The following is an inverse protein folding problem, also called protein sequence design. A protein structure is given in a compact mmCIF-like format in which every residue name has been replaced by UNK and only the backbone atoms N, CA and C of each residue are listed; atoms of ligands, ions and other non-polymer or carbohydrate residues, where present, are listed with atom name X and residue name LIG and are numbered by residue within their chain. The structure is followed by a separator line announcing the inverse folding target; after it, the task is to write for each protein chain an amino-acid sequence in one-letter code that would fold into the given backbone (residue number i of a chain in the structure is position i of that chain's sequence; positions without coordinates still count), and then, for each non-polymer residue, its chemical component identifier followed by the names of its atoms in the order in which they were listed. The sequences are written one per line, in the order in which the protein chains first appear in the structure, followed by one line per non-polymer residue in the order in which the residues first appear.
data_IF_873692811943
#
_entry.id   IF_873692811943
#
_cell.length_a   1.000
_cell.length_b   1.000
_cell.length_c   1.000
_cell.angle_alpha   90.00
_cell.angle_beta   90.00
_cell.angle_gamma   90.00
#
_symmetry.space_group_name_H-M   'P 1'
#
loop_
_entity.id
_entity.type
_entity.pdbx_description
1 polymer ?
#
# COMPACT_ATOMS: atom_id res chain seq x y z
N UNK A 1 -20.69 8.42 34.29
CA UNK A 1 -19.88 7.02 33.70
C UNK A 1 -19.77 7.12 32.68
N UNK A 2 -18.50 7.65 32.01
CA UNK A 2 -17.98 8.41 30.77
C UNK A 2 -16.88 7.72 30.88
N UNK A 3 -16.60 6.43 30.66
CA UNK A 3 -15.15 5.61 30.37
C UNK A 3 -14.76 5.93 29.15
N UNK A 4 -14.15 6.56 28.51
CA UNK A 4 -12.84 6.89 27.41
C UNK A 4 -12.13 5.55 27.15
N UNK A 5 -12.52 4.80 26.09
CA UNK A 5 -11.56 3.60 25.84
C UNK A 5 -10.46 3.86 25.56
N UNK A 6 -9.52 2.81 26.17
CA UNK A 6 -7.82 2.84 25.54
C UNK A 6 -8.39 1.54 24.26
N UNK A 7 -8.46 2.53 23.09
CA UNK A 7 -8.19 1.14 22.00
C UNK A 7 -6.73 0.91 21.43
N UNK A 8 -6.27 -0.33 22.60
CA UNK A 8 -4.57 -0.49 22.71
C UNK A 8 -5.32 -1.87 21.54
N UNK A 9 -5.02 -2.16 20.53
CA UNK A 9 -4.75 -3.34 19.63
C UNK A 9 -4.38 -2.68 18.48
N UNK A 10 -3.38 -2.02 17.57
CA UNK A 10 -2.85 -2.30 16.53
C UNK A 10 -2.26 -3.51 16.07
N UNK A 11 -3.03 -4.91 16.29
CA UNK A 11 -2.66 -6.37 16.14
C UNK A 11 -2.67 -6.74 15.03
N UNK A 12 -1.54 -6.60 13.62
CA UNK A 12 -2.09 -7.35 12.40
C UNK A 12 -3.76 -7.41 11.67
N UNK A 13 -4.05 -6.58 11.63
CA UNK A 13 -5.22 -5.95 10.63
C UNK A 13 -4.48 -6.52 9.49
N UNK A 14 -5.36 -7.48 8.85
CA UNK A 14 -5.39 -8.23 7.48
C UNK A 14 -5.99 -7.14 6.46
N UNK A 15 -5.70 -7.17 5.32
CA UNK A 15 -6.07 -6.68 4.12
C UNK A 15 -7.70 -6.45 3.73
N UNK A 16 -7.75 -7.96 4.14
CA UNK A 16 -9.26 -7.98 4.26
C UNK A 16 -10.56 -7.65 5.59
N UNK A 17 -9.50 -7.61 6.49
CA UNK A 17 -10.02 -7.64 7.87
C UNK A 17 -10.27 -5.48 7.74
N UNK A 18 -9.36 -4.79 7.10
CA UNK A 18 -9.40 -3.65 6.66
C UNK A 18 -10.49 -3.40 6.06
N UNK A 19 -10.62 -3.67 4.66
CA UNK A 19 -11.83 -3.57 3.67
C UNK A 19 -13.26 -3.84 4.17
N UNK A 20 -13.41 -4.78 5.55
CA UNK A 20 -14.50 -5.06 6.03
C UNK A 20 -15.15 -3.97 6.72
N UNK A 21 -14.00 -3.29 7.64
CA UNK A 21 -13.98 -2.65 8.74
C UNK A 21 -14.74 -1.35 7.88
N UNK A 22 -13.96 -1.06 6.83
CA UNK A 22 -14.35 0.59 6.16
C UNK A 22 -15.52 0.26 5.07
N UNK A 23 -15.93 -1.05 4.76
CA UNK A 23 -17.34 -1.00 4.52
C UNK A 23 -18.60 -0.91 5.35
N UNK A 24 -18.10 -1.42 6.09
CA UNK A 24 -19.20 -1.28 7.84
C UNK A 24 -19.26 -0.43 8.12
N UNK A 25 -17.87 0.26 8.40
CA UNK A 25 -18.24 2.37 8.87
C UNK A 25 -19.18 3.31 7.80
N UNK A 26 -18.94 2.95 6.34
CA UNK A 26 -19.73 3.61 5.35
C UNK A 26 -20.33 2.76 4.64
N UNK A 27 -21.70 2.77 4.79
CA UNK A 27 -22.97 1.39 4.49
C UNK A 27 -22.71 2.08 2.94
N UNK A 28 -22.82 3.69 2.40
CA UNK A 28 -22.91 4.15 1.30
C UNK A 28 -21.31 3.72 0.25
N UNK A 29 -20.56 3.10 1.05
CA UNK A 29 -19.66 2.62 -0.12
C UNK A 29 -19.71 1.43 -0.61
N UNK A 30 -20.08 0.57 -1.77
CA UNK A 30 -20.24 -0.38 -2.13
C UNK A 30 -18.76 -0.93 -2.72
N UNK A 31 -18.94 -2.70 -2.61
CA UNK A 31 -17.52 -3.29 -3.19
C UNK A 31 -17.37 -2.87 -4.88
N UNK A 32 -18.34 -2.69 -5.54
CA UNK A 32 -18.98 -2.75 -6.80
C UNK A 32 -18.09 -1.00 -6.97
N UNK A 33 -18.80 0.28 -6.38
CA UNK A 33 -18.11 1.25 -6.13
C UNK A 33 -16.71 1.20 -5.97
N UNK A 34 -16.24 0.67 -4.92
CA UNK A 34 -14.52 0.85 -4.93
C UNK A 34 -13.77 0.09 -6.25
N UNK A 35 -14.68 -0.99 -6.80
CA UNK A 35 -13.71 -1.67 -8.06
C UNK A 35 -13.77 -0.80 -8.82
N UNK A 36 -14.90 0.06 -9.42
CA UNK A 36 -14.91 1.05 -10.21
C UNK A 36 -13.71 2.79 -10.48
N UNK A 37 -13.94 3.28 -8.80
CA UNK A 37 -13.39 3.85 -8.29
C UNK A 37 -11.79 3.94 -8.45
N UNK A 38 -11.68 2.76 -8.23
CA UNK A 38 -9.98 1.97 -8.07
C UNK A 38 -9.19 1.33 -8.75
N UNK A 39 -10.50 1.55 -10.35
CA UNK A 39 -9.83 1.01 -11.40
C UNK A 39 -9.69 -0.74 -11.54
N UNK A 40 -10.60 -1.27 -10.32
CA UNK A 40 -9.52 -2.61 -10.02
C UNK A 40 -10.71 -3.51 -10.67
N UNK A 41 -10.61 -4.89 -11.15
CA UNK A 41 -11.78 -5.83 -11.79
C UNK A 41 -12.39 -5.99 -10.44
N UNK A 42 -13.77 -5.88 -10.35
CA UNK A 42 -14.31 -6.95 -8.99
C UNK A 42 -14.43 -7.69 -8.72
N UNK A 43 -13.94 -9.06 -9.51
CA UNK A 43 -13.29 -10.32 -8.94
C UNK A 43 -11.94 -10.37 -7.71
N UNK A 44 -11.33 -9.59 -8.31
CA UNK A 44 -9.78 -8.77 -7.91
C UNK A 44 -10.60 -8.31 -6.37
N UNK A 45 -10.59 -7.10 -5.98
CA UNK A 45 -11.25 -6.95 -5.24
C UNK A 45 -12.22 -7.24 -4.28
N UNK A 46 -13.14 -8.32 -4.53
CA UNK A 46 -13.90 -9.24 -3.72
C UNK A 46 -13.27 -10.29 -3.36
N UNK A 47 -12.07 -11.14 -3.90
CA UNK A 47 -11.15 -12.00 -3.48
C UNK A 47 -10.32 -11.12 -2.31
N UNK A 48 -10.13 -10.06 -2.68
CA UNK A 48 -9.25 -9.53 -1.38
C UNK A 48 -10.36 -8.82 0.27
N UNK A 49 -11.54 -8.85 -0.05
CA UNK A 49 -12.02 -8.29 0.85
C UNK A 49 -13.00 -10.03 1.47
N UNK A 50 -12.90 -10.76 0.60
CA UNK A 50 -13.09 -12.02 1.48
C UNK A 50 -12.06 -12.97 1.40
N UNK A 51 -10.82 -12.44 1.80
CA UNK A 51 -8.98 -12.74 2.64
C UNK A 51 -8.83 -15.00 1.63
N UNK A 52 -9.71 -14.57 0.30
CA UNK A 52 -9.62 -16.46 -0.04
C UNK A 52 -8.17 -16.00 -0.67
N UNK A 53 -7.38 -17.39 0.22
CA UNK A 53 -6.28 -17.76 -0.30
C UNK A 53 -5.95 -18.23 -1.86
N UNK A 54 -4.82 -16.98 -2.43
CA UNK A 54 -4.46 -17.24 -3.94
C UNK A 54 -4.87 -16.02 -4.41
N UNK A 55 -5.50 -14.81 -3.88
CA UNK A 55 -5.61 -13.57 -4.41
C UNK A 55 -4.43 -12.87 -3.51
N UNK A 56 -3.42 -13.52 -2.32
CA UNK A 56 -2.34 -13.34 -2.61
C UNK A 56 -1.25 -14.00 -3.62
N UNK A 57 -0.90 -13.63 -4.84
CA UNK A 57 -0.13 -13.02 -5.55
C UNK A 57 0.25 -11.51 -5.07
N UNK A 58 1.51 -11.40 -5.47
CA UNK A 58 2.23 -10.40 -5.12
C UNK A 58 1.24 -9.03 -5.74
N UNK A 59 0.05 -8.53 -5.00
CA UNK A 59 -0.68 -7.11 -4.96
C UNK A 59 0.38 -5.89 -5.67
N UNK A 60 -0.23 -5.76 -6.98
CA UNK A 60 0.84 -4.58 -6.92
C UNK A 60 1.13 -2.98 -6.30
N UNK A 61 2.00 -2.70 -6.06
CA UNK A 61 1.84 -1.52 -5.37
C UNK A 61 1.13 -0.38 -5.76
N UNK A 62 0.58 0.17 -7.48
CA UNK A 62 0.24 0.46 -7.60
C UNK A 62 -1.65 0.49 -7.72
N UNK A 63 -1.57 -0.42 -7.40
CA UNK A 63 -3.46 -1.51 -7.17
C UNK A 63 -3.79 -0.91 -5.42
N UNK A 64 -2.46 -0.62 -4.75
CA UNK A 64 -2.70 -0.61 -3.64
C UNK A 64 -2.94 0.72 -3.14
N UNK A 65 -1.84 1.58 -4.30
CA UNK A 65 -2.52 3.44 -4.26
C UNK A 65 -3.68 3.22 -4.74
N UNK A 66 -4.27 2.64 -5.67
CA UNK A 66 -5.63 3.05 -5.88
C UNK A 66 -6.58 2.99 -5.39
N UNK A 67 -6.55 1.69 -4.64
CA UNK A 67 -7.15 1.31 -3.46
C UNK A 67 -7.53 2.54 -2.68
N UNK A 68 -6.06 2.60 -2.00
CA UNK A 68 -5.96 3.59 -1.07
C UNK A 68 -6.84 5.21 -1.66
N UNK A 69 -6.82 5.32 -2.65
CA UNK A 69 -7.21 6.66 -3.66
C UNK A 69 -8.78 6.65 -3.46
N UNK A 70 -9.23 5.57 -3.57
CA UNK A 70 -10.44 4.98 -3.60
C UNK A 70 -11.65 5.20 -2.70
N UNK A 71 -10.82 4.72 -1.41
CA UNK A 71 -10.86 4.37 0.26
C UNK A 71 -11.20 6.07 0.87
N UNK A 72 -12.32 6.37 1.99
CA UNK A 72 -12.21 7.74 2.65
C UNK A 72 -10.68 7.78 2.96
N UNK A 73 -10.91 9.22 3.35
CA UNK A 73 -9.55 9.96 3.56
C UNK A 73 -8.77 9.78 5.39
N UNK A 74 -9.68 9.18 5.79
CA UNK A 74 -9.57 8.53 7.21
C UNK A 74 -8.96 6.87 7.11
N UNK A 75 -8.70 6.49 5.96
CA UNK A 75 -7.78 5.33 5.52
C UNK A 75 -6.66 5.78 4.94
N UNK A 76 -5.31 5.87 5.37
CA UNK A 76 -4.31 5.93 4.71
C UNK A 76 -3.65 5.44 3.91
N UNK A 77 -2.53 5.41 2.43
CA UNK A 77 -1.88 4.98 1.68
C UNK A 77 -1.17 3.69 3.00
N UNK A 78 -0.25 4.44 3.57
CA UNK A 78 0.06 3.37 4.86
C UNK A 78 -0.39 2.46 5.03
N UNK A 79 -1.69 2.88 5.99
CA UNK A 79 -2.33 1.62 6.64
C UNK A 79 -2.51 0.71 5.39
N UNK A 80 -3.39 0.77 4.23
CA UNK A 80 -3.20 -0.24 3.20
C UNK A 80 -2.02 -0.89 3.37
N UNK A 81 -1.17 -0.59 2.92
CA UNK A 81 0.25 -1.53 2.42
C UNK A 81 0.32 -1.99 3.83
N UNK A 82 0.41 -1.84 5.16
CA UNK A 82 0.93 -2.47 6.15
C UNK A 82 -0.78 -3.51 5.80
N UNK A 83 -1.56 -3.49 6.01
CA UNK A 83 -2.41 -4.17 6.63
C UNK A 83 -2.37 -5.04 5.03
N UNK A 84 -2.17 -4.99 4.11
CA UNK A 84 -1.40 -5.83 2.98
C UNK A 84 -0.26 -6.45 3.41
N UNK A 85 0.26 -6.16 4.11
CA UNK A 85 1.64 -7.15 4.98
C UNK A 85 2.67 -6.73 4.04
N UNK A 86 2.40 -5.06 3.54
CA UNK A 86 3.85 -4.49 2.69
C UNK A 86 4.35 -3.41 3.82
N UNK A 87 5.35 -2.82 4.00
CA UNK A 87 5.90 -1.41 3.87
C UNK A 87 5.19 -0.71 2.72
N UNK A 88 4.98 0.46 2.96
CA UNK A 88 4.37 1.38 1.87
C UNK A 88 5.99 1.66 1.35
N UNK A 89 6.14 1.21 0.13
CA UNK A 89 7.03 2.11 -0.89
C UNK A 89 6.98 2.99 -0.08
N UNK A 90 8.42 4.08 -0.13
CA UNK A 90 8.61 5.49 0.12
C UNK A 90 7.91 6.35 -0.46
N UNK A 91 6.58 6.83 -0.67
CA UNK A 91 6.39 8.01 -1.86
C UNK A 91 6.94 8.63 -2.31
N UNK A 92 7.95 8.47 -3.21
CA UNK A 92 9.02 9.18 -3.98
C UNK A 92 8.32 10.13 -4.25
N UNK A 93 8.15 11.74 -3.92
CA UNK A 93 7.18 12.94 -4.25
C UNK A 93 8.07 13.11 -5.40
N UNK A 94 6.95 13.39 -6.43
CA UNK A 94 7.40 13.38 -8.21
C UNK A 94 8.69 14.04 -8.43
N UNK A 95 9.17 15.03 -7.49
CA UNK A 95 10.75 15.68 -7.39
C UNK A 95 11.62 14.31 -7.51
N UNK A 96 11.69 13.66 -6.22
CA UNK A 96 12.76 12.85 -6.23
C UNK A 96 13.00 11.34 -7.12
N UNK A 97 11.17 11.53 -7.88
CA UNK A 97 11.26 10.39 -8.83
C UNK A 97 11.66 11.11 -10.26
N UNK A 98 11.53 12.30 -10.50
CA UNK A 98 12.09 13.12 -11.69
C UNK A 98 13.15 13.18 -11.70
N UNK A 99 14.14 13.23 -10.38
CA UNK A 99 15.54 13.26 -10.17
C UNK A 99 16.13 12.29 -10.47
N UNK A 100 15.71 11.41 -10.12
CA UNK A 100 16.14 9.97 -10.08
C UNK A 100 16.28 9.49 -11.36
N UNK A 101 14.91 9.85 -12.50
CA UNK A 101 14.89 9.45 -13.69
C UNK A 101 15.93 10.18 -14.53
N UNK A 102 16.53 11.45 -13.92
CA UNK A 102 17.54 12.18 -14.68
C UNK A 102 18.68 11.76 -14.27
N UNK A 103 19.24 11.73 -13.49
CA UNK A 103 20.29 10.88 -13.07
C UNK A 103 20.48 9.40 -13.95
N UNK A 104 19.37 8.59 -13.98
CA UNK A 104 19.42 7.17 -14.99
C UNK A 104 19.43 7.44 -16.29
N UNK A 105 19.46 8.63 -16.78
CA UNK A 105 19.62 9.16 -18.02
C UNK A 105 20.87 9.66 -18.25
N UNK A 106 21.36 10.01 -17.77
CA UNK A 106 22.51 10.21 -17.67
C UNK A 106 24.18 8.97 -17.90
N UNK A 107 23.68 7.90 -16.96
CA UNK A 107 24.13 6.65 -17.07
C UNK A 107 24.28 6.23 -18.44
N UNK A 108 25.30 4.88 -18.67
CA UNK A 108 25.25 4.46 -19.59
C UNK A 108 25.02 3.02 -19.57
N UNK A 109 24.92 2.08 -20.69
CA UNK A 109 23.61 0.90 -20.24
C UNK A 109 24.51 -0.21 -19.27
N UNK A 110 26.04 0.21 -18.99
CA UNK A 110 26.43 -0.93 -17.92
C UNK A 110 26.05 -0.14 -16.67
N UNK A 111 26.56 1.22 -16.42
CA UNK A 111 26.17 1.87 -14.95
C UNK A 111 24.59 1.94 -14.73
N UNK A 112 23.42 1.91 -15.33
CA UNK A 112 22.32 1.59 -15.32
C UNK A 112 22.08 0.26 -14.98
N UNK A 113 22.68 -0.91 -15.08
CA UNK A 113 22.59 -2.61 -15.01
C UNK A 113 23.05 -1.98 -13.28
N UNK A 114 24.01 -1.49 -13.60
CA UNK A 114 24.69 -1.98 -12.19
C UNK A 114 24.17 -0.44 -10.94
N UNK A 115 23.32 0.22 -11.27
CA UNK A 115 22.15 0.92 -10.09
C UNK A 115 21.13 0.19 -10.28
N UNK A 116 20.80 -0.51 -11.39
CA UNK A 116 19.59 -1.30 -10.53
C UNK A 116 19.59 -2.65 -9.44
N UNK A 117 21.04 -3.21 -10.12
CA UNK A 117 20.74 -4.51 -9.34
C UNK A 117 21.77 -3.76 -7.55
N UNK A 118 22.31 -2.77 -7.62
CA UNK A 118 22.51 -2.14 -5.94
C UNK A 118 21.04 -1.81 -5.49
N UNK A 119 20.09 -1.45 -6.47
CA UNK A 119 19.04 -0.62 -6.04
C UNK A 119 18.17 -2.14 -5.48
N UNK A 120 18.08 -3.18 -6.20
CA UNK A 120 17.93 -4.73 -6.11
C UNK A 120 17.94 -5.23 -4.35
N UNK A 121 19.62 -4.68 -4.30
CA UNK A 121 20.27 -5.37 -2.99
C UNK A 121 19.56 -4.33 -1.86
N UNK A 122 19.76 -3.39 -2.14
CA UNK A 122 19.13 -2.27 -0.89
C UNK A 122 17.63 -2.65 -0.40
N UNK A 123 16.75 -3.16 -1.82
CA UNK A 123 15.89 -3.33 -0.99
C UNK A 123 15.33 -4.38 -0.11
N UNK A 124 16.60 -5.49 -0.23
CA UNK A 124 16.13 -6.82 0.67
C UNK A 124 17.11 -6.06 1.89
N UNK A 125 17.54 -5.47 2.34
CA UNK A 125 18.46 -4.99 4.00
C UNK A 125 17.20 -4.78 4.94
N UNK A 126 17.18 -5.17 5.82
CA UNK A 126 16.41 -4.30 6.89
C UNK A 126 16.47 -3.14 7.11
N UNK A 127 15.58 -2.43 7.15
CA UNK A 127 15.70 -0.92 6.98
C UNK A 127 15.63 -0.67 8.41
N UNK A 128 16.36 0.52 8.82
CA UNK A 128 16.42 0.61 10.46
C UNK A 128 14.70 1.34 10.77
N UNK A 129 14.97 1.06 11.70
CA UNK A 129 13.38 2.12 12.50
C UNK A 129 13.50 3.46 12.70
N UNK A 130 13.54 4.01 12.23
CA UNK A 130 13.36 5.23 12.35
C UNK A 130 12.69 5.82 13.51
N UNK A 131 14.06 5.63 14.88
CA UNK A 131 14.10 6.21 16.35
C UNK A 131 13.22 7.50 15.57
N UNK A 132 12.28 8.12 16.54
CA UNK A 132 11.36 9.06 16.42
C UNK A 132 12.31 10.10 17.82
N UNK A 133 12.99 10.89 18.04
CA UNK A 133 13.47 11.96 18.88
C UNK A 133 12.15 13.02 18.83
#
# INVERSE_FOLDING_TARGET
MESIRPRDDQTGEDLAALLRSVLAEHPELTQKQLAESAGIPYATLNAWVTGRRGAGGRIASDDLRALADALPTTVTVARVFAAAGRRTPSDLDAEREARLLELFHELDAGQQRALIEMARALTKLPHARATAD
#
